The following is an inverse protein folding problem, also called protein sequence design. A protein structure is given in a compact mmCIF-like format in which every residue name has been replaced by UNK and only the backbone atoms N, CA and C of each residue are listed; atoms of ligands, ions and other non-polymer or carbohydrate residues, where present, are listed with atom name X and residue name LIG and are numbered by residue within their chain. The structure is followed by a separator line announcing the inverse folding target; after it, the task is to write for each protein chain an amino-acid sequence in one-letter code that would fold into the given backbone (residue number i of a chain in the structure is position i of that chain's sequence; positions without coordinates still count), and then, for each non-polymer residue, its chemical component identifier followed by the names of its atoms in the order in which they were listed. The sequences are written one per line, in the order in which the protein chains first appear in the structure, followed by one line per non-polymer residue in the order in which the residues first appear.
data_IF_270933511476
#
_entry.id   IF_270933511476
#
_cell.length_a   1.000
_cell.length_b   1.000
_cell.length_c   1.000
_cell.angle_alpha   90.00
_cell.angle_beta   90.00
_cell.angle_gamma   90.00
#
_symmetry.space_group_name_H-M   'P 1'
#
loop_
_entity.id
_entity.type
_entity.pdbx_description
1 polymer ?
#
# COMPACT_ATOMS: atom_id res chain seq x y z
N UNK A 1 2.47 4.98 -18.88
CA UNK A 1 2.03 6.44 -20.46
C UNK A 1 0.98 5.47 -20.64
N UNK A 2 -0.51 4.99 -20.26
CA UNK A 2 -1.96 5.40 -20.95
C UNK A 2 -2.54 5.68 -20.13
N UNK A 3 -3.18 7.01 -20.16
CA UNK A 3 -4.22 7.08 -18.80
C UNK A 3 -5.70 6.70 -20.15
N UNK A 4 -6.39 5.48 -19.13
CA UNK A 4 -7.12 4.83 -19.14
C UNK A 4 -8.73 6.97 -18.90
N UNK A 5 -8.10 7.41 -19.98
CA UNK A 5 -9.44 8.21 -19.52
C UNK A 5 -10.98 7.97 -19.75
N UNK A 6 -11.49 6.79 -19.16
CA UNK A 6 -13.15 6.41 -19.71
C UNK A 6 -13.87 7.28 -18.69
N UNK A 7 -14.67 7.76 -19.52
CA UNK A 7 -15.62 8.83 -19.44
C UNK A 7 -16.79 8.05 -18.83
N UNK A 8 -17.05 6.80 -19.04
CA UNK A 8 -17.79 5.90 -18.39
C UNK A 8 -18.12 4.89 -17.47
N UNK A 9 -18.69 4.79 -16.79
CA UNK A 9 -18.88 4.43 -15.02
C UNK A 9 -18.78 2.42 -15.13
N UNK A 10 -17.67 2.12 -15.13
CA UNK A 10 -17.35 0.78 -14.48
C UNK A 10 -17.22 0.31 -13.21
N UNK A 11 -17.05 1.20 -11.99
CA UNK A 11 -16.38 0.45 -10.85
C UNK A 11 -15.72 -0.43 -10.70
N UNK A 12 -16.19 -1.24 -11.19
CA UNK A 12 -16.22 -3.10 -10.98
C UNK A 12 -14.94 -3.02 -12.46
N UNK A 13 -14.95 -2.21 -13.49
CA UNK A 13 -13.75 -2.45 -13.94
C UNK A 13 -12.14 -1.24 -13.85
N UNK A 14 -12.42 -0.81 -13.00
CA UNK A 14 -11.40 0.23 -12.37
C UNK A 14 -11.25 -0.64 -11.08
N UNK A 15 -12.02 -1.26 -10.30
CA UNK A 15 -11.40 -2.30 -9.33
C UNK A 15 -10.87 -3.61 -9.89
N UNK A 16 -11.16 -4.19 -11.17
CA UNK A 16 -10.42 -5.39 -11.67
C UNK A 16 -9.37 -4.57 -12.34
N UNK A 17 -9.32 -3.81 -12.76
CA UNK A 17 -7.86 -3.38 -13.34
C UNK A 17 -7.06 -3.06 -12.71
N UNK A 18 -7.31 -2.34 -11.26
CA UNK A 18 -6.46 -2.04 -10.01
C UNK A 18 -5.71 -3.82 -9.80
N UNK A 19 -6.46 -4.34 -9.41
CA UNK A 19 -6.11 -5.64 -8.94
C UNK A 19 -5.41 -7.00 -10.07
N UNK A 20 -5.72 -6.81 -11.15
CA UNK A 20 -5.59 -7.63 -12.24
C UNK A 20 -4.43 -6.83 -13.45
N UNK A 21 -5.00 -5.68 -13.99
CA UNK A 21 -4.58 -5.42 -15.24
C UNK A 21 -3.09 -4.45 -14.90
N UNK A 22 -3.18 -3.80 -14.05
CA UNK A 22 -2.08 -2.99 -13.28
C UNK A 22 -1.45 -3.11 -11.91
N UNK A 23 -1.06 -4.32 -11.73
CA UNK A 23 -0.74 -4.94 -10.56
C UNK A 23 0.85 -3.95 -10.46
N UNK A 24 0.87 -2.86 -9.79
CA UNK A 24 1.73 -2.30 -9.32
C UNK A 24 3.25 -2.59 -8.96
N UNK A 25 3.23 -3.83 -8.77
CA UNK A 25 4.42 -4.15 -8.54
C UNK A 25 4.89 -4.83 -9.38
N UNK A 26 4.21 -5.90 -10.19
CA UNK A 26 4.67 -6.36 -11.81
C UNK A 26 4.89 -5.75 -13.34
N UNK A 27 4.21 -4.46 -13.10
CA UNK A 27 4.32 -3.83 -14.57
C UNK A 27 4.54 -2.27 -14.50
N UNK A 28 4.70 -2.00 -12.96
CA UNK A 28 5.48 -0.81 -12.58
C UNK A 28 6.70 -0.29 -12.23
N UNK A 29 7.46 -1.22 -11.87
CA UNK A 29 7.88 -1.50 -10.72
C UNK A 29 8.37 -0.22 -9.33
N UNK A 30 7.77 0.26 -9.25
CA UNK A 30 7.34 1.68 -8.78
C UNK A 30 7.76 1.29 -7.10
N UNK A 31 7.74 0.43 -6.44
CA UNK A 31 7.63 -0.05 -5.23
C UNK A 31 8.74 -1.20 -4.32
N UNK A 32 10.13 -1.26 -5.20
CA UNK A 32 10.83 -2.08 -4.82
C UNK A 32 11.25 -2.02 -3.30
N UNK A 33 11.31 -0.71 -2.72
CA UNK A 33 12.03 -0.10 -1.86
C UNK A 33 11.33 -1.51 -0.55
N UNK A 34 9.80 -1.14 -0.53
CA UNK A 34 8.89 -1.77 0.76
C UNK A 34 9.16 -3.25 1.03
N UNK A 35 9.05 -3.65 -0.74
CA UNK A 35 9.17 -5.27 -0.86
C UNK A 35 10.88 -5.65 -0.46
N UNK A 36 11.79 -5.23 -0.47
CA UNK A 36 13.41 -5.30 -0.22
C UNK A 36 12.98 -5.38 1.63
N UNK A 37 12.41 -4.03 2.37
CA UNK A 37 12.39 -3.72 3.06
C UNK A 37 12.02 -5.01 4.38
N UNK A 38 10.67 -5.56 4.31
CA UNK A 38 9.56 -5.96 4.50
C UNK A 38 9.34 -7.06 4.85
N UNK A 39 9.69 -7.89 3.45
CA UNK A 39 9.81 -9.43 3.04
C UNK A 39 10.33 -10.20 3.69
N UNK A 40 10.85 -9.88 5.12
CA UNK A 40 11.86 -11.08 5.24
C UNK A 40 10.88 -11.90 7.08
N UNK A 41 9.54 -11.65 6.61
CA UNK A 41 8.70 -12.61 7.37
C UNK A 41 6.97 -11.94 6.92
N UNK A 42 6.36 -12.85 6.56
CA UNK A 42 5.05 -12.96 6.14
C UNK A 42 4.24 -12.19 6.61
N UNK A 43 4.13 -12.22 8.14
CA UNK A 43 3.33 -11.59 9.18
C UNK A 43 3.57 -9.97 8.68
N UNK A 44 5.12 -9.77 8.87
CA UNK A 44 5.40 -8.51 8.48
C UNK A 44 4.78 -7.58 7.19
N UNK A 45 4.80 -8.73 6.01
CA UNK A 45 5.00 -8.12 4.81
C UNK A 45 3.00 -7.88 4.61
N UNK A 46 2.16 -8.81 4.91
CA UNK A 46 1.13 -8.44 5.78
C UNK A 46 0.43 -7.47 6.10
N UNK A 47 0.87 -7.03 7.60
CA UNK A 47 0.36 -5.72 8.08
C UNK A 47 1.35 -4.51 7.19
N UNK A 48 2.79 -4.82 6.77
CA UNK A 48 2.75 -3.40 6.00
C UNK A 48 2.03 -2.96 4.65
N UNK A 49 1.39 -3.97 4.05
CA UNK A 49 0.54 -4.38 3.02
C UNK A 49 -0.71 -3.30 3.07
N UNK A 50 -1.23 -3.72 4.69
CA UNK A 50 -2.74 -3.17 5.10
C UNK A 50 -2.10 -1.87 5.70
N UNK A 51 -1.64 -1.52 6.36
CA UNK A 51 -0.94 0.25 6.54
C UNK A 51 -1.02 0.80 5.49
N UNK A 52 -0.15 0.33 4.10
CA UNK A 52 -0.08 0.99 3.01
C UNK A 52 -1.96 1.04 2.41
N UNK A 53 -2.44 0.17 2.42
CA UNK A 53 -3.86 0.36 1.80
C UNK A 53 -4.89 1.20 2.44
N UNK A 54 -4.70 1.23 3.46
CA UNK A 54 -5.68 2.15 4.44
C UNK A 54 -4.88 3.23 3.90
N UNK A 55 -3.69 3.70 4.19
CA UNK A 55 -2.80 5.22 3.81
C UNK A 55 -3.55 5.73 2.69
N UNK A 56 -2.82 4.82 1.66
CA UNK A 56 -3.35 4.83 -0.02
C UNK A 56 -4.78 5.52 -0.22
N UNK A 57 -6.17 5.05 0.45
CA UNK A 57 -7.31 5.13 0.54
C UNK A 57 -7.66 6.35 0.82
N UNK A 58 -7.25 6.59 2.38
CA UNK A 58 -7.38 8.17 2.77
C UNK A 58 -6.57 9.18 2.01
N UNK A 59 -5.33 9.22 1.65
CA UNK A 59 -4.84 10.19 1.06
C UNK A 59 -5.38 10.09 -0.38
N UNK A 60 -5.95 9.09 -1.47
CA UNK A 60 -6.84 9.79 -2.96
C UNK A 60 -8.17 10.60 -2.22
N UNK A 61 -8.59 10.28 -0.76
CA UNK A 61 -9.99 11.14 -0.79
C UNK A 61 -9.41 12.36 -0.58
N UNK A 62 -8.79 12.38 0.36
CA UNK A 62 -8.45 13.84 0.45
C UNK A 62 -7.46 14.69 -0.53
N UNK A 63 -7.14 14.12 -1.45
CA UNK A 63 -6.10 14.94 -2.56
C UNK A 63 -7.46 15.16 -3.58
N UNK A 64 -8.22 14.47 -3.61
CA UNK A 64 -9.44 14.71 -4.62
C UNK A 64 -9.90 15.68 -4.14
N UNK A 65 -10.64 16.36 -2.92
CA UNK A 65 -11.36 16.64 -2.33
C UNK A 65 -10.00 18.13 -2.24
N UNK A 66 -9.15 18.15 -2.04
CA UNK A 66 -7.85 19.74 -2.09
C UNK A 66 -8.00 19.85 -3.27
N UNK A 67 -8.37 19.13 -4.48
CA UNK A 67 -7.94 19.46 -5.71
C UNK A 67 -8.16 20.58 -6.55
N UNK A 68 -9.04 21.70 -6.09
CA UNK A 68 -9.39 22.80 -6.51
C UNK A 68 -8.49 24.10 -5.69
N UNK A 69 -7.63 23.78 -4.47
CA UNK A 69 -7.13 24.87 -4.00
C UNK A 69 -5.35 24.58 -4.28
N UNK A 70 -4.70 23.47 -5.03
CA UNK A 70 -3.60 23.29 -5.20
C UNK A 70 -3.14 24.33 -6.51
N UNK A 71 -2.00 24.53 -6.46
CA UNK A 71 -1.34 25.66 -7.34
C UNK A 71 -0.75 24.45 -7.84
N UNK A 72 -0.08 25.01 -9.20
CA UNK A 72 0.64 23.28 -9.67
C UNK A 72 2.30 23.68 -9.66
N UNK A 73 2.58 24.60 -9.37
CA UNK A 73 4.02 25.14 -8.45
C UNK A 73 4.41 24.59 -7.52
N UNK A 74 3.59 24.03 -6.44
CA UNK A 74 3.53 23.53 -4.76
C UNK A 74 3.07 22.59 -5.06
N UNK A 75 2.57 21.75 -5.97
CA UNK A 75 1.38 20.41 -5.36
C UNK A 75 2.45 18.92 -4.93
N UNK A 76 4.08 18.93 -5.23
CA UNK A 76 4.11 18.02 -5.02
C UNK A 76 4.80 17.91 -3.38
N UNK A 77 4.93 19.34 -2.84
CA UNK A 77 5.06 19.48 -0.98
C UNK A 77 3.82 19.24 -0.09
N UNK A 78 2.51 19.39 -1.09
CA UNK A 78 1.10 19.40 -0.58
C UNK A 78 0.78 18.43 0.13
N UNK A 79 1.29 17.47 -0.72
CA UNK A 79 1.00 15.29 -1.38
C UNK A 79 1.94 15.10 -0.05
N UNK A 80 3.21 15.66 -0.05
CA UNK A 80 3.78 14.87 1.01
C UNK A 80 3.45 15.25 2.38
N UNK A 81 2.64 16.47 2.82
CA UNK A 81 2.26 16.78 4.11
C UNK A 81 0.99 16.07 4.18
N UNK A 82 -0.02 15.76 3.75
CA UNK A 82 -0.95 15.19 3.44
C UNK A 82 -0.93 13.79 4.06
N UNK A 83 0.12 13.06 2.92
CA UNK A 83 0.25 11.86 3.47
C UNK A 83 1.05 11.52 4.44
N UNK A 84 1.96 12.89 4.84
CA UNK A 84 2.48 12.41 6.50
C UNK A 84 1.62 12.99 7.78
N UNK A 85 0.55 13.72 7.39
CA UNK A 85 -0.43 13.45 8.69
C UNK A 85 -1.31 12.43 8.78
N UNK A 86 -1.73 11.27 7.41
CA UNK A 86 -2.42 10.29 7.42
C UNK A 86 -1.31 8.96 8.12
N UNK A 87 0.19 9.36 7.43
CA UNK A 87 0.78 8.14 7.66
C UNK A 87 0.83 8.32 9.76
N UNK A 88 0.92 9.56 10.25
CA UNK A 88 1.10 9.92 11.79
C UNK A 88 -0.31 9.39 12.75
N UNK A 89 -1.36 9.31 11.72
CA UNK A 89 -2.19 8.65 12.64
C UNK A 89 -2.39 7.27 12.77
N UNK A 90 -1.87 6.42 11.50
CA UNK A 90 -1.86 5.15 11.46
C UNK A 90 -0.64 4.81 11.99
N UNK A 91 0.80 5.50 12.59
CA UNK A 91 1.52 5.06 13.83
C UNK A 91 1.11 5.30 14.81
N UNK A 92 -0.06 5.80 15.41
CA UNK A 92 -0.63 6.57 16.83
C UNK A 92 -1.52 4.94 16.73
N UNK A 93 -2.33 4.94 15.46
CA UNK A 93 -3.62 3.53 15.94
C UNK A 93 -2.34 2.07 15.91
N UNK A 94 -1.46 2.16 15.22
CA UNK A 94 -0.82 0.78 15.43
C UNK A 94 -0.46 0.51 16.65
N UNK A 95 0.65 2.02 17.20
CA UNK A 95 1.07 1.94 18.75
C UNK A 95 0.01 1.82 19.65
N UNK A 96 -1.28 1.92 19.82
CA UNK A 96 -2.20 1.51 20.60
C UNK A 96 -3.05 0.01 20.23
N UNK A 97 -3.11 -0.07 19.36
CA UNK A 97 -3.53 -1.26 19.16
C UNK A 97 -2.43 -3.13 18.66
N UNK A 98 -1.78 -2.45 18.51
CA UNK A 98 -0.64 -3.50 18.54
C UNK A 98 1.02 -3.51 18.82
N UNK A 99 1.31 -3.44 19.68
CA UNK A 99 2.64 -2.59 20.30
C UNK A 99 3.37 -3.75 19.38
N UNK A 100 3.61 -4.94 19.92
CA UNK A 100 4.67 -6.15 19.09
C UNK A 100 4.75 -5.98 17.52
N UNK A 101 3.49 -5.19 16.87
CA UNK A 101 4.06 -4.93 15.63
C UNK A 101 4.48 -3.95 15.42
N UNK A 102 4.25 -2.75 15.84
CA UNK A 102 4.55 -1.53 15.73
C UNK A 102 6.17 -1.25 16.47
N UNK A 103 6.46 -2.15 17.69
CA UNK A 103 8.08 -2.41 17.54
C UNK A 103 8.94 -3.00 16.67
N UNK A 104 8.50 -3.64 15.73
CA UNK A 104 9.04 -4.58 14.32
C UNK A 104 9.14 -3.70 12.99
N UNK A 105 7.91 -2.91 12.81
CA UNK A 105 7.22 -2.45 11.67
C UNK A 105 7.26 -0.34 11.84
N UNK A 106 7.29 0.00 12.72
CA UNK A 106 7.68 0.86 13.24
C UNK A 106 8.02 1.88 12.51
N UNK A 107 9.77 1.76 12.19
CA UNK A 107 10.26 2.48 11.44
C UNK A 107 9.86 2.60 10.05
N UNK A 108 9.40 1.41 9.60
CA UNK A 108 8.74 1.64 8.14
C UNK A 108 7.37 2.00 7.97
N UNK A 109 6.95 2.12 8.54
CA UNK A 109 5.75 3.23 8.49
C UNK A 109 6.01 4.35 8.43
N UNK A 110 6.79 5.06 9.17
CA UNK A 110 7.45 6.54 9.09
C UNK A 110 8.05 6.52 7.23
N UNK A 111 8.67 5.41 6.96
CA UNK A 111 9.37 5.42 5.79
C UNK A 111 8.17 5.55 4.77
N UNK A 112 6.47 4.98 4.94
CA UNK A 112 5.76 4.96 4.16
C UNK A 112 5.60 6.62 3.28
N UNK A 113 5.88 7.71 3.94
CA UNK A 113 5.63 9.32 3.89
C UNK A 113 6.31 9.43 2.07
N UNK A 114 7.61 8.51 1.84
CA UNK A 114 8.14 8.97 0.73
C UNK A 114 7.88 7.86 -0.44
N UNK A 115 6.60 6.70 -0.41
CA UNK A 115 6.54 6.12 -1.31
C UNK A 115 6.00 6.53 -2.50
N UNK A 116 6.84 6.31 -3.08
CA UNK A 116 6.45 6.52 -4.42
C UNK A 116 5.40 5.94 -5.43
N UNK A 117 4.62 5.11 -5.02
CA UNK A 117 3.47 4.53 -5.60
C UNK A 117 2.19 5.26 -5.14
N UNK A 118 2.56 6.00 -4.13
CA UNK A 118 1.66 6.99 -3.43
C UNK A 118 1.45 8.12 -3.74
N UNK A 119 2.76 8.87 -4.17
CA UNK A 119 2.42 9.96 -4.41
C UNK A 119 2.43 9.82 -6.09
N UNK A 120 2.52 8.71 -6.82
CA UNK A 120 2.34 8.86 -8.11
C UNK A 120 1.33 8.64 -8.37
N UNK A 121 0.30 8.04 -7.62
CA UNK A 121 -1.42 7.96 -7.30
C UNK A 121 -1.95 9.04 -7.22
N UNK A 122 -1.65 9.86 -6.27
CA UNK A 122 -2.27 10.71 -5.74
C UNK A 122 -1.77 12.15 -6.94
N UNK A 123 -1.18 12.21 -7.78
CA UNK A 123 -0.63 13.12 -8.61
C UNK A 123 -1.67 12.61 -9.83
N UNK A 124 -1.14 11.46 -10.59
CA UNK A 124 -2.28 11.23 -11.40
C UNK A 124 -3.32 11.11 -11.49
N UNK A 125 -4.10 10.95 -10.63
CA UNK A 125 -5.50 10.03 -10.41
C UNK A 125 -6.16 11.25 -9.63
N UNK A 126 -5.56 11.15 -8.23
CA UNK A 126 -6.39 11.94 -7.77
C UNK A 126 -6.62 13.28 -7.80
N UNK A 127 -5.30 13.89 -8.40
CA UNK A 127 -5.49 15.49 -8.83
C UNK A 127 -6.46 15.67 -10.01
N UNK A 128 -6.99 14.90 -10.91
CA UNK A 128 -8.11 14.88 -11.69
C UNK A 128 -9.01 14.45 -11.60
N UNK A 129 -9.63 13.47 -10.89
CA UNK A 129 -10.64 12.41 -10.32
C UNK A 129 -11.48 13.02 -9.11
N UNK A 130 -12.96 12.44 -9.59
CA UNK A 130 -13.49 12.97 -8.05
C UNK A 130 -13.71 11.66 -6.93
N UNK A 131 -14.15 11.82 -6.06
CA UNK A 131 -14.22 11.21 -4.91
C UNK A 131 -14.08 9.62 -4.99
N UNK A 132 -15.37 9.36 -5.57
CA UNK A 132 -15.83 7.71 -5.57
C UNK A 132 -14.77 7.18 -6.64
N UNK A 133 -14.12 7.70 -7.66
CA UNK A 133 -13.11 6.84 -8.36
C UNK A 133 -11.45 6.73 -7.96
N UNK A 134 -11.78 7.50 -7.24
CA UNK A 134 -10.04 8.37 -6.54
C UNK A 134 -10.50 7.30 -5.51
N UNK A 135 -11.26 6.44 -4.80
CA UNK A 135 -11.23 5.52 -3.95
C UNK A 135 -11.64 4.65 -4.16
N UNK A 136 -12.20 4.09 -5.72
CA UNK A 136 -12.00 2.42 -5.77
C UNK A 136 -10.33 2.93 -6.23
N UNK A 137 -9.76 3.62 -6.91
CA UNK A 137 -8.56 3.50 -7.28
C UNK A 137 -7.89 3.10 -6.02
N UNK A 138 -8.00 3.91 -5.41
CA UNK A 138 -6.74 3.47 -3.61
C UNK A 138 -6.77 2.29 -3.02
N UNK A 139 -8.17 1.92 -3.26
CA UNK A 139 -8.91 0.34 -2.66
C UNK A 139 -8.23 -0.23 -4.13
N UNK A 140 -8.29 -0.57 -5.20
CA UNK A 140 -7.86 -1.60 -6.10
C UNK A 140 -5.97 -1.35 -6.40
N UNK A 141 -5.42 -0.38 -6.05
CA UNK A 141 -3.97 -0.45 -6.21
C UNK A 141 -3.67 -1.19 -4.86
N UNK A 142 -4.21 -0.61 -3.56
CA UNK A 142 -3.87 -0.83 -1.91
C UNK A 142 -4.05 -2.46 -1.88
N UNK A 143 -4.97 -3.32 -2.49
CA UNK A 143 -5.24 -4.37 -2.83
C UNK A 143 -4.01 -5.30 -3.93
N UNK A 144 -4.10 -4.60 -4.55
CA UNK A 144 -2.62 -5.28 -5.80
C UNK A 144 -1.32 -4.96 -4.84
N UNK A 145 -1.08 -4.18 -4.08
CA UNK A 145 0.03 -4.06 -3.30
C UNK A 145 -0.23 -4.97 -2.09
N UNK A 146 -1.03 -4.92 -1.24
CA UNK A 146 -0.96 -6.51 -0.31
C UNK A 146 -0.73 -7.32 -0.89
N UNK A 147 -1.20 -8.17 -2.16
CA UNK A 147 -1.22 -9.35 -2.44
C UNK A 147 0.34 -9.86 -3.12
N UNK A 148 1.07 -8.87 -4.13
CA UNK A 148 1.99 -8.61 -4.51
C UNK A 148 3.14 -8.57 -2.86
N UNK A 149 3.20 -8.27 -2.40
CA UNK A 149 3.65 -8.23 -1.02
C UNK A 149 3.55 -9.32 -0.33
N UNK A 150 2.63 -10.05 0.05
CA UNK A 150 2.34 -11.15 0.58
C UNK A 150 2.43 -12.46 -0.31
N UNK A 151 2.53 -12.55 -2.04
CA UNK A 151 3.61 -13.36 -2.29
C UNK A 151 4.65 -13.47 -2.65
N UNK A 152 5.53 -11.95 -2.50
CA UNK A 152 6.84 -11.80 -2.48
C UNK A 152 7.23 -12.56 -0.95
N UNK A 153 6.61 -11.90 -0.05
CA UNK A 153 7.13 -12.56 1.14
C UNK A 153 7.16 -14.34 1.52
N UNK A 154 5.91 -15.06 1.06
CA UNK A 154 5.81 -16.43 0.84
C UNK A 154 6.95 -16.66 0.33
N UNK A 155 7.51 -16.28 -1.17
CA UNK A 155 8.56 -16.72 -1.34
C UNK A 155 9.64 -16.72 -1.03
N UNK A 156 10.09 -15.68 -0.09
CA UNK A 156 11.31 -15.31 0.34
C UNK A 156 11.14 -16.38 1.64
N UNK A 157 10.33 -16.34 2.36
CA UNK A 157 10.28 -17.49 4.00
C UNK A 157 10.33 -18.38 3.66
N UNK A 158 9.72 -19.45 2.47
CA UNK A 158 10.14 -20.09 1.90
C UNK A 158 10.84 -20.77 1.89
N UNK A 159 11.97 -19.50 0.79
CA UNK A 159 13.36 -20.01 0.41
C UNK A 159 14.38 -19.88 1.15
N UNK A 160 14.02 -19.41 2.52
CA UNK A 160 15.00 -18.33 3.23
C UNK A 160 14.86 -19.19 4.56
N UNK A 161 13.87 -19.57 5.24
CA UNK A 161 13.72 -20.16 6.17
C UNK A 161 13.31 -21.87 6.44
N UNK A 162 12.82 -22.19 4.76
CA UNK A 162 12.48 -23.82 4.97
C UNK A 162 11.03 -24.17 5.47
N UNK A 163 10.70 -22.40 6.46
CA UNK A 163 9.42 -23.26 7.15
C UNK A 163 7.90 -21.92 6.79
N UNK A 164 7.05 -22.26 6.86
CA UNK A 164 5.78 -22.01 6.27
C UNK A 164 5.13 -21.19 7.62
N UNK A 165 5.20 -20.03 7.92
CA UNK A 165 4.56 -19.38 9.05
C UNK A 165 3.09 -18.74 8.18
N UNK A 166 1.99 -19.72 8.64
CA UNK A 166 0.55 -19.63 7.90
C UNK A 166 0.18 -18.07 8.89
N UNK A 167 -0.30 -17.25 8.59
CA UNK A 167 -1.20 -16.39 9.32
C UNK A 167 -2.92 -16.52 9.49
N UNK A 168 -2.88 -17.92 10.49
CA UNK A 168 -4.53 -18.38 10.72
C UNK A 168 -4.73 -17.54 11.82
N UNK A 169 -5.26 -16.50 12.32
CA UNK A 169 -5.88 -15.72 12.84
C UNK A 169 -6.15 -15.45 14.26
N UNK A 170 -4.84 -16.26 14.70
CA UNK A 170 -4.67 -15.66 16.23
C UNK A 170 -3.27 -16.26 17.50
N UNK A 171 -3.43 -17.62 16.15
CA UNK A 171 -1.85 -17.94 17.00
C UNK A 171 -0.32 -18.70 16.11
N UNK A 172 1.10 -18.10 16.83
CA UNK A 172 1.50 -18.14 16.06
C UNK A 172 2.60 -19.49 16.04
N UNK A 173 1.75 -20.75 15.35
CA UNK A 173 2.35 -22.13 14.91
C UNK A 173 3.18 -22.04 13.64
N UNK A 174 4.06 -22.52 13.89
CA UNK A 174 5.50 -23.04 12.97
C UNK A 174 4.46 -24.38 12.28
N UNK A 175 4.26 -23.97 11.05
CA UNK A 175 3.60 -25.91 10.58
C UNK A 175 4.74 -26.53 10.25
N UNK A 176 5.69 -26.05 9.20
CA UNK A 176 7.06 -26.60 8.51
C UNK A 176 8.20 -26.32 9.13
N UNK A 177 9.02 -27.64 9.32
CA UNK A 177 10.10 -27.26 10.21
C UNK A 177 10.76 -28.41 8.96
N UNK A 178 11.57 -27.67 7.32
CA UNK A 178 12.15 -28.54 6.80
C UNK A 178 13.72 -28.65 6.75
N UNK A 179 14.29 -28.14 7.71
CA UNK A 179 15.53 -28.30 8.08
C UNK A 179 16.13 -28.91 9.53
N UNK A 180 16.86 -30.03 9.73
CA UNK A 180 17.56 -30.27 11.34
C UNK A 180 18.18 -29.43 11.29
#
# INVERSE_FOLDING_TARGET
MRMSTSSNTNLKELFLNGIVKENTIFKLALSLCPSIAVTNSLKNGIYMGLAVMFVQVMVNITISLMRKIIQAKVRLPIFMLVISGWVTVTQLLMAAFVPDVYAKVGLYIALIVAFASILARAEMFASKNSILPSMADGLGMGIGFLFALTTISFFRELVGKGSLTVPTGLATQHVFTFIN
#
